data_IF_014070558050
#
_entry.id   IF_014070558050
#
_cell.length_a   1.000
_cell.length_b   1.000
_cell.length_c   1.000
_cell.angle_alpha   90.00
_cell.angle_beta   90.00
_cell.angle_gamma   90.00
#
_symmetry.space_group_name_H-M   'P 1'
#
loop_
_entity.id
_entity.type
_entity.pdbx_description
1 polymer ?
#
# COMPACT_ATOMS: atom_id res chain seq x y z
N UNK A 1 -19.65 9.09 -0.65
CA UNK A 1 -19.88 8.22 0.34
C UNK A 1 -21.55 8.40 0.36
N UNK A 2 -22.05 7.39 0.40
CA UNK A 2 -23.34 7.32 1.24
C UNK A 2 -23.63 7.33 2.43
N UNK A 3 -24.77 8.29 2.67
CA UNK A 3 -24.39 8.72 4.03
C UNK A 3 -25.03 7.57 4.48
N UNK A 4 -25.76 6.64 4.66
CA UNK A 4 -26.14 5.28 5.04
C UNK A 4 -24.51 4.12 5.13
N UNK A 5 -23.78 4.45 4.24
CA UNK A 5 -22.50 3.43 4.68
C UNK A 5 -22.16 3.66 6.03
N UNK A 6 -21.74 2.26 6.79
CA UNK A 6 -21.12 2.09 7.70
C UNK A 6 -19.76 2.49 7.65
N UNK A 7 -18.99 2.95 9.04
CA UNK A 7 -17.68 3.07 9.07
C UNK A 7 -17.12 2.14 8.67
N UNK A 8 -15.36 2.19 8.08
CA UNK A 8 -15.12 1.03 8.14
C UNK A 8 -15.02 0.21 9.61
N UNK A 9 -14.71 -0.63 9.66
CA UNK A 9 -14.71 -2.02 10.74
C UNK A 9 -13.73 -1.47 11.85
N UNK A 10 -13.84 -1.48 12.88
CA UNK A 10 -13.37 -0.60 13.90
C UNK A 10 -11.33 -1.73 14.17
N UNK A 11 -10.29 -1.34 13.91
CA UNK A 11 -9.42 -2.03 13.66
C UNK A 11 -9.21 -3.07 14.74
N UNK A 12 -8.81 -4.48 14.50
CA UNK A 12 -8.82 -5.18 15.95
C UNK A 12 -7.08 -4.53 17.17
N UNK A 13 -7.31 -4.61 18.27
CA UNK A 13 -6.66 -4.48 18.84
C UNK A 13 -5.00 -5.11 18.60
N UNK A 14 -3.93 -4.28 18.84
CA UNK A 14 -2.58 -4.88 18.88
C UNK A 14 -2.58 -6.01 19.53
N UNK A 15 -2.81 -7.24 19.16
CA UNK A 15 -3.39 -8.50 19.89
C UNK A 15 -1.55 -9.40 19.58
N UNK A 16 -0.56 -9.08 18.89
CA UNK A 16 0.56 -9.51 18.47
C UNK A 16 0.77 -10.00 17.28
N UNK A 17 -0.20 -9.50 16.82
CA UNK A 17 -0.50 -9.90 15.42
C UNK A 17 0.31 -9.40 14.26
N UNK A 18 0.53 -7.90 15.07
CA UNK A 18 1.58 -6.99 13.60
C UNK A 18 2.80 -6.58 14.20
N UNK A 19 3.36 -6.54 13.29
CA UNK A 19 5.03 -5.75 13.46
C UNK A 19 4.51 -5.07 15.05
N UNK A 20 6.22 -4.39 15.24
CA UNK A 20 5.49 -3.48 16.42
C UNK A 20 4.97 -1.77 15.77
N UNK A 21 4.24 -1.48 16.54
CA UNK A 21 3.69 -0.36 15.87
C UNK A 21 2.91 0.13 14.21
N UNK A 22 3.11 -1.34 13.86
CA UNK A 22 2.08 -1.15 12.93
C UNK A 22 0.65 -1.12 13.32
N UNK A 23 -0.05 -1.14 12.67
CA UNK A 23 -1.64 -0.85 13.07
C UNK A 23 -2.71 -1.61 12.61
N UNK A 24 -2.87 -2.87 12.88
CA UNK A 24 -4.08 -3.77 12.93
C UNK A 24 -5.47 -2.72 11.93
N UNK A 25 -5.76 -3.56 10.58
CA UNK A 25 -7.43 -3.06 10.04
C UNK A 25 -7.39 -4.32 9.37
N UNK A 26 -8.85 -4.77 9.67
CA UNK A 26 -9.10 -6.30 9.08
C UNK A 26 -8.39 -7.11 8.99
N UNK A 27 -7.64 -7.98 8.38
CA UNK A 27 -6.88 -9.20 8.64
C UNK A 27 -5.64 -8.41 8.14
N UNK A 28 -5.03 -6.88 8.07
CA UNK A 28 -3.55 -6.64 7.81
C UNK A 28 -3.24 -6.03 8.77
N UNK A 29 -2.17 -5.80 8.62
CA UNK A 29 -1.54 -4.34 9.14
C UNK A 29 -0.45 -3.50 8.17
N UNK A 30 -0.70 -2.40 9.01
CA UNK A 30 -0.28 -1.01 7.97
C UNK A 30 1.02 -0.09 8.72
N UNK A 31 1.76 0.68 8.02
CA UNK A 31 2.36 1.34 8.76
C UNK A 31 2.99 2.49 7.45
N UNK A 32 3.16 3.96 8.18
CA UNK A 32 3.00 5.08 7.00
C UNK A 32 4.71 5.29 7.55
N UNK A 33 5.48 5.35 6.64
CA UNK A 33 7.02 6.09 6.80
C UNK A 33 7.00 7.26 6.00
N UNK A 34 7.67 8.07 6.90
CA UNK A 34 7.75 9.57 6.32
C UNK A 34 8.63 10.54 6.82
N UNK A 35 9.45 9.81 6.59
CA UNK A 35 10.40 11.07 7.20
C UNK A 35 10.64 12.37 6.00
N UNK A 36 11.83 13.58 6.18
CA UNK A 36 11.91 14.41 5.88
C UNK A 36 12.41 14.32 4.44
N UNK A 37 13.26 13.42 3.99
CA UNK A 37 13.75 13.19 2.49
C UNK A 37 13.28 12.82 1.67
N UNK A 38 11.62 11.63 2.13
CA UNK A 38 11.40 10.96 1.57
C UNK A 38 12.14 9.89 0.47
N UNK A 39 11.32 9.11 -0.26
CA UNK A 39 11.70 7.86 -0.17
C UNK A 39 11.36 7.72 -2.28
N UNK A 40 11.98 7.37 -2.94
CA UNK A 40 11.71 7.11 -4.53
C UNK A 40 10.85 5.68 -4.25
N UNK A 41 9.99 5.47 -5.18
CA UNK A 41 9.36 4.12 -5.20
C UNK A 41 10.03 2.87 -5.29
N UNK A 42 11.31 2.76 -5.97
CA UNK A 42 12.26 1.36 -5.67
C UNK A 42 12.66 1.38 -4.49
N UNK A 43 12.72 2.68 -3.68
CA UNK A 43 13.54 2.49 -2.35
C UNK A 43 12.30 2.13 -1.44
N UNK A 44 11.23 3.02 -1.47
CA UNK A 44 10.10 2.74 -0.88
C UNK A 44 10.07 0.75 -0.46
N UNK A 45 9.54 0.56 -1.52
CA UNK A 45 9.23 -0.61 -1.91
C UNK A 45 10.52 -1.92 -1.07
N UNK A 46 12.18 -1.26 -1.12
CA UNK A 46 12.72 -1.83 -1.00
C UNK A 46 12.38 -1.92 1.03
N UNK A 47 12.07 -0.50 1.63
CA UNK A 47 11.91 -0.50 2.59
C UNK A 47 10.87 -1.77 3.39
N UNK A 48 9.92 -1.63 2.74
CA UNK A 48 8.64 -2.76 3.15
C UNK A 48 9.42 -3.94 2.98
N UNK A 49 10.17 -4.46 2.09
CA UNK A 49 10.44 -5.69 1.75
C UNK A 49 11.83 -6.42 2.87
N UNK A 50 12.41 -4.72 3.77
CA UNK A 50 13.35 -5.27 4.00
C UNK A 50 12.86 -6.23 5.73
N UNK A 51 11.51 -5.35 5.91
CA UNK A 51 10.77 -6.08 7.12
C UNK A 51 9.75 -7.42 6.63
N UNK A 52 9.80 -7.90 4.89
CA UNK A 52 9.08 -8.77 4.92
C UNK A 52 7.62 -8.27 4.87
N UNK A 53 7.62 -7.07 4.26
CA UNK A 53 6.14 -6.66 3.60
C UNK A 53 6.10 -5.90 2.55
N UNK A 54 5.25 -5.52 1.90
CA UNK A 54 5.17 -4.78 0.75
C UNK A 54 4.85 -3.46 0.60
N UNK A 55 4.58 -2.65 -0.41
CA UNK A 55 4.02 -1.57 -0.24
C UNK A 55 2.65 -1.89 0.04
N UNK A 56 1.61 -0.90 0.44
CA UNK A 56 0.63 -1.36 0.56
C UNK A 56 -0.62 -1.23 -0.69
N UNK A 57 -1.22 -2.33 -0.68
CA UNK A 57 -2.13 -2.85 -1.80
C UNK A 57 -3.42 -2.03 -1.17
N UNK A 58 -4.63 -2.18 -1.86
CA UNK A 58 -5.86 -1.94 -1.66
C UNK A 58 -6.99 -1.85 -2.09
N UNK A 59 -8.02 -2.63 -1.52
CA UNK A 59 -8.85 -3.71 -2.09
C UNK A 59 -10.27 -3.13 -1.77
N UNK A 60 -10.36 -2.44 -0.68
CA UNK A 60 -12.03 -1.94 -0.89
C UNK A 60 -12.24 -0.64 -0.59
N UNK A 61 -13.01 -0.02 -0.73
CA UNK A 61 -12.87 1.65 -0.13
C UNK A 61 -13.24 1.55 1.27
N UNK A 62 -13.34 0.63 2.04
CA UNK A 62 -12.87 0.74 3.39
C UNK A 62 -11.57 0.74 3.50
N UNK A 63 -11.21 -0.32 2.94
CA UNK A 63 -9.44 -0.07 3.20
C UNK A 63 -9.06 1.40 3.03
N UNK A 64 -9.37 1.88 1.42
CA UNK A 64 -8.94 3.32 1.26
C UNK A 64 -8.91 4.12 2.50
N UNK A 65 -10.33 4.08 3.09
CA UNK A 65 -10.79 5.26 3.97
C UNK A 65 -10.21 5.55 5.06
N UNK A 66 -9.67 4.26 5.49
CA UNK A 66 -8.54 3.52 6.43
C UNK A 66 -6.91 4.04 6.35
N UNK A 67 -6.42 3.87 4.88
CA UNK A 67 -5.01 4.31 4.95
C UNK A 67 -5.63 5.77 4.86
N UNK A 68 -6.17 6.50 4.26
CA UNK A 68 -6.01 7.92 3.69
C UNK A 68 -6.43 8.37 5.47
N UNK A 69 -6.79 8.02 6.47
CA UNK A 69 -6.68 8.55 7.78
C UNK A 69 -5.61 8.04 8.32
N UNK A 70 -4.77 7.69 8.16
CA UNK A 70 -3.50 7.33 9.09
C UNK A 70 -3.06 9.16 8.74
N UNK A 71 -1.94 9.24 10.22
CA UNK A 71 -1.59 10.14 10.31
C UNK A 71 -0.44 10.38 8.91
N UNK A 72 0.06 11.79 8.56
CA UNK A 72 0.46 11.86 7.30
C UNK A 72 -0.13 11.70 6.11
N UNK A 73 -0.81 10.87 5.91
CA UNK A 73 -1.71 10.64 4.76
C UNK A 73 -2.43 11.37 4.41
N UNK A 74 -2.93 12.23 5.19
CA UNK A 74 -4.30 13.25 5.42
C UNK A 74 -3.99 14.34 4.85
N UNK A 75 -3.05 14.94 4.46
CA UNK A 75 -2.19 15.95 4.23
C UNK A 75 -0.59 15.97 3.14
N UNK A 76 -0.63 14.26 2.85
CA UNK A 76 0.67 14.09 1.50
C UNK A 76 0.45 13.20 0.79
N UNK A 77 1.23 13.07 -0.46
CA UNK A 77 1.01 12.25 -1.29
C UNK A 77 1.94 11.20 -0.56
N UNK A 78 1.65 9.94 -1.36
CA UNK A 78 2.29 8.58 -0.68
C UNK A 78 2.51 7.95 -1.92
N UNK A 79 3.69 7.05 -1.71
CA UNK A 79 3.44 6.05 -2.68
C UNK A 79 2.90 4.49 -2.66
N UNK A 80 2.18 3.89 -3.34
CA UNK A 80 1.35 2.68 -3.04
C UNK A 80 1.95 1.46 -3.58
N UNK A 81 1.57 0.59 -3.58
CA UNK A 81 2.39 -0.47 -3.87
C UNK A 81 1.82 -0.98 -5.99
N UNK A 82 0.91 0.04 -6.94
CA UNK A 82 0.51 -0.24 -7.61
C UNK A 82 1.41 0.20 -9.29
N UNK A 83 1.69 -0.89 -9.66
CA UNK A 83 3.05 -0.24 -10.56
C UNK A 83 2.76 -0.70 -12.03
N UNK A 84 3.14 -0.46 -12.87
CA UNK A 84 2.87 -0.70 -14.59
C UNK A 84 3.96 -2.06 -14.94
N UNK A 85 3.49 -3.15 -15.27
CA UNK A 85 4.22 -3.98 -14.85
C UNK A 85 5.18 -4.03 -16.83
N UNK A 86 5.73 -4.86 -17.00
CA UNK A 86 6.67 -4.52 -18.58
C UNK A 86 5.34 -4.70 -19.83
N UNK A 87 4.15 -5.70 -19.93
CA UNK A 87 3.02 -5.59 -20.87
C UNK A 87 1.94 -4.23 -20.65
N UNK A 88 2.67 -3.41 -19.81
CA UNK A 88 1.55 -2.17 -19.83
C UNK A 88 0.52 -2.44 -18.62
N UNK A 89 0.81 -3.45 -17.90
CA UNK A 89 -0.51 -3.47 -17.19
C UNK A 89 -0.50 -3.10 -15.94
N UNK A 90 -1.17 -3.04 -15.15
CA UNK A 90 -1.25 -2.24 -13.90
C UNK A 90 -1.45 -3.54 -12.89
N UNK A 91 -0.72 -3.21 -11.70
CA UNK A 91 -0.65 -4.81 -10.89
C UNK A 91 -0.12 -4.11 -9.88
N UNK A 92 -0.35 -5.07 -8.30
CA UNK A 92 0.18 -5.15 -7.28
C UNK A 92 1.70 -5.66 -7.02
N UNK A 93 2.33 -5.22 -6.05
CA UNK A 93 3.42 -5.76 -5.63
C UNK A 93 3.39 -6.65 -5.40
N UNK A 94 2.19 -6.83 -4.38
CA UNK A 94 2.14 -8.01 -3.96
C UNK A 94 1.20 -8.96 -4.25
N UNK A 95 1.10 -8.77 -5.29
CA UNK A 95 0.46 -10.37 -6.33
C UNK A 95 -0.83 -10.03 -6.25
N UNK A 96 -1.79 -9.43 -4.95
CA UNK A 96 -3.05 -9.45 -4.84
C UNK A 96 -3.67 -8.93 -6.36
N UNK A 97 -4.89 -9.54 -6.75
CA UNK A 97 -5.52 -8.93 -7.96
C UNK A 97 -6.10 -7.63 -7.77
N UNK A 98 -5.70 -6.84 -8.83
CA UNK A 98 -6.37 -5.52 -9.24
C UNK A 98 -8.03 -5.48 -9.33
N UNK A 99 -8.75 -5.57 -8.61
CA UNK A 99 -10.15 -4.92 -9.04
C UNK A 99 -10.21 -3.77 -8.53
N UNK A 100 -10.33 -3.45 -6.98
CA UNK A 100 -10.70 -1.85 -7.17
C UNK A 100 -9.94 -1.40 -7.18
N UNK A 101 -10.68 0.23 -7.82
CA UNK A 101 -9.26 1.01 -8.05
C UNK A 101 -9.82 2.52 -8.15
N UNK A 102 -9.11 3.01 -7.95
CA UNK A 102 -9.51 5.01 -6.97
C UNK A 102 -9.06 5.67 -8.05
N UNK A 103 -8.72 5.73 -9.40
CA UNK A 103 -7.99 6.92 -10.24
C UNK A 103 -8.56 8.09 -10.09
N UNK A 104 -7.19 9.01 -9.77
CA UNK A 104 -8.26 10.43 -10.28
C UNK A 104 -8.46 10.55 -11.28
N UNK A 105 -9.19 11.22 -11.57
CA UNK A 105 -9.75 12.17 -12.63
C UNK A 105 -8.24 12.19 -14.04
N UNK A 106 -9.00 11.45 -15.02
CA UNK A 106 -8.02 11.65 -15.85
C UNK A 106 -7.16 10.46 -16.07
N UNK A 107 -6.57 9.84 -15.55
CA UNK A 107 -5.89 8.60 -14.51
C UNK A 107 -6.05 7.44 -14.76
N UNK A 108 -5.41 6.39 -14.99
CA UNK A 108 -3.91 7.01 -15.48
C UNK A 108 -3.52 7.69 -16.47
N UNK A 109 -2.61 8.46 -16.61
CA UNK A 109 -2.50 9.14 -17.90
C UNK A 109 -1.60 8.72 -18.96
N UNK A 110 -0.88 8.01 -18.80
CA UNK A 110 0.29 6.84 -19.14
C UNK A 110 1.45 7.98 -19.82
N UNK A 111 1.23 9.32 -18.80
CA UNK A 111 2.31 10.38 -19.88
C UNK A 111 3.61 9.29 -20.39
N UNK A 112 3.53 9.26 -21.19
CA UNK A 112 4.92 8.03 -22.14
C UNK A 112 5.50 9.92 -22.94
N UNK A 113 6.76 9.68 -22.67
CA UNK A 113 7.35 10.94 -23.00
C UNK A 113 8.67 10.44 -23.78
N UNK A 114 8.44 10.05 -25.04
CA UNK A 114 9.81 9.53 -26.07
C UNK A 114 11.10 10.01 -25.84
N UNK A 115 11.66 9.57 -25.07
CA UNK A 115 12.94 9.89 -24.95
C UNK A 115 13.68 10.65 -23.51
N UNK A 116 12.18 10.29 -22.95
CA UNK A 116 12.52 10.85 -21.42
C UNK A 116 12.91 10.06 -20.49
N UNK A 117 13.95 10.21 -19.53
CA UNK A 117 14.86 9.28 -18.90
C UNK A 117 13.30 8.42 -17.79
N UNK A 118 12.65 9.02 -17.61
CA UNK A 118 11.17 8.84 -16.62
C UNK A 118 9.96 8.70 -16.87
N UNK A 119 9.07 7.74 -17.16
CA UNK A 119 7.78 7.14 -17.21
C UNK A 119 7.00 6.95 -16.15
N UNK A 120 5.61 7.62 -16.29
CA UNK A 120 5.21 7.35 -14.42
C UNK A 120 4.65 6.41 -14.87
N UNK A 121 5.31 5.38 -14.09
CA UNK A 121 4.84 3.66 -13.97
C UNK A 121 4.76 3.48 -12.52
N UNK A 122 4.56 4.28 -11.92
CA UNK A 122 4.48 4.13 -10.13
C UNK A 122 3.43 4.67 -10.34
N UNK A 123 2.25 4.57 -8.85
CA UNK A 123 1.22 5.71 -8.33
C UNK A 123 1.67 5.88 -6.80
N UNK A 124 0.96 7.05 -7.06
CA UNK A 124 0.68 7.64 -5.47
C UNK A 124 -0.70 8.05 -5.32
N UNK A 125 -1.32 8.02 -4.08
CA UNK A 125 -2.17 8.41 -3.63
C UNK A 125 -2.03 9.90 -2.76
N UNK A 126 -3.33 10.52 -3.45
CA UNK A 126 -3.51 11.69 -3.03
C UNK A 126 -3.92 11.93 -1.50
N UNK A 127 -3.89 12.82 -0.79
CA UNK A 127 -4.71 12.90 0.59
C UNK A 127 -6.44 12.44 0.64
N UNK A 128 -6.69 12.69 -0.75
CA UNK A 128 -8.21 12.77 -1.21
C UNK A 128 -8.70 11.09 -1.23
N UNK A 129 -7.54 10.65 -1.52
CA UNK A 129 -7.55 8.88 -1.56
C UNK A 129 -7.51 8.36 -3.38
N UNK A 130 -7.36 9.04 -4.14
CA UNK A 130 -7.47 8.72 -5.76
C UNK A 130 -5.89 8.59 -5.62
N UNK A 131 -6.22 8.24 -6.91
CA UNK A 131 -4.75 7.63 -7.72
C UNK A 131 -4.25 8.05 -8.50
N UNK A 132 -2.59 8.42 -8.78
CA UNK A 132 -2.07 8.87 -9.84
C UNK A 132 -0.72 8.14 -10.21
N UNK A 133 -0.89 7.87 -11.45
CA UNK A 133 0.77 7.33 -11.78
C UNK A 133 1.70 8.90 -12.04
N UNK A 134 2.67 8.52 -11.80
CA UNK A 134 4.00 9.32 -11.71
C UNK A 134 5.47 8.96 -11.81
N UNK A 135 6.61 9.81 -11.56
CA UNK A 135 7.69 9.37 -12.09
C UNK A 135 8.33 8.67 -10.68
N UNK A 136 8.81 7.23 -10.82
CA UNK A 136 9.30 6.34 -9.93
C UNK A 136 10.25 7.34 -8.90
N UNK A 137 10.55 7.83 -9.64
CA UNK A 137 12.13 8.88 -9.09
C UNK A 137 11.82 9.51 -7.60
N UNK A 138 10.55 10.05 -7.50
CA UNK A 138 9.92 11.23 -6.86
C UNK A 138 10.24 11.25 -5.85
N UNK A 139 10.26 11.40 -4.35
CA UNK A 139 10.68 11.35 -3.56
C UNK A 139 9.34 11.65 -2.56
N UNK A 140 8.56 10.48 -1.38
CA UNK A 140 7.74 11.01 -0.85
C UNK A 140 7.37 9.96 0.06
N UNK A 141 6.61 10.19 0.90
CA UNK A 141 6.42 8.77 2.15
C UNK A 141 5.42 7.67 1.33
N UNK A 142 5.53 6.66 1.93
CA UNK A 142 4.87 5.83 1.58
C UNK A 142 3.74 4.65 2.85
N UNK A 143 3.14 3.85 2.13
CA UNK A 143 2.87 2.74 3.03
C UNK A 143 2.82 1.16 2.63
N UNK A 144 3.55 0.64 3.83
CA UNK A 144 3.52 -0.99 3.78
C UNK A 144 2.37 -1.19 4.78
N UNK A 145 2.20 -2.81 3.95
CA UNK A 145 1.14 -3.76 4.36
C UNK A 145 1.69 -5.16 4.75
N UNK A 146 1.15 -5.84 5.54
CA UNK A 146 1.23 -7.24 6.17
C UNK A 146 0.26 -7.51 6.36
N UNK A 147 0.15 -9.76 6.11
CA UNK A 147 -0.90 -10.17 6.58
C UNK A 147 -0.74 -9.95 8.25
N UNK A 148 -1.67 -9.84 8.87
CA UNK A 148 -1.85 -10.19 10.31
C UNK A 148 -0.78 -11.86 10.53
N UNK A 149 -0.12 -11.78 11.38
CA UNK A 149 0.72 -12.99 12.09
C UNK A 149 -0.85 -13.97 13.15
N UNK A 150 -0.29 -15.37 12.62
CA UNK A 150 -1.07 -15.99 13.68
C UNK A 150 -0.35 -16.71 14.59
N UNK A 151 -0.96 -17.29 15.59
CA UNK A 151 0.12 -18.21 16.44
C UNK A 151 -0.35 -19.53 16.29
N UNK A 152 0.57 -20.59 15.99
CA UNK A 152 0.33 -21.79 15.96
C UNK A 152 -0.47 -22.63 17.07
N UNK A 153 0.27 -22.54 18.10
CA UNK A 153 0.00 -22.81 19.89
C UNK A 153 0.53 -21.86 20.80
N UNK A 154 0.36 -22.94 21.92
CA UNK A 154 0.18 -22.26 23.14
C UNK A 154 1.99 -21.02 23.46
N UNK A 155 2.91 -21.55 22.49
CA UNK A 155 3.85 -20.87 22.59
C UNK A 155 3.81 -19.07 22.30
N UNK A 156 2.40 -19.13 21.38
CA UNK A 156 2.27 -17.81 20.98
C UNK A 156 3.31 -16.88 20.31
N UNK A 157 4.32 -17.65 19.41
CA UNK A 157 5.04 -16.93 18.58
C UNK A 157 4.69 -16.85 17.30
N UNK A 158 4.56 -15.21 17.18
CA UNK A 158 4.02 -14.73 15.47
C UNK A 158 4.37 -15.96 14.76
N UNK A 159 3.65 -16.15 13.96
CA UNK A 159 4.10 -16.48 12.23
C UNK A 159 4.10 -15.79 11.04
N UNK A 160 4.96 -16.11 10.38
CA UNK A 160 4.60 -14.94 9.38
C UNK A 160 3.68 -15.68 7.93
N UNK A 161 2.40 -15.52 7.85
CA UNK A 161 1.77 -15.96 6.57
C UNK A 161 2.42 -16.45 5.38
N UNK A 162 2.24 -17.49 5.25
CA UNK A 162 2.55 -17.95 3.38
C UNK A 162 2.21 -17.34 2.59
N UNK A 163 2.75 -16.77 1.87
CA UNK A 163 2.33 -15.72 0.86
C UNK A 163 1.65 -16.79 -0.58
N UNK A 164 0.36 -16.47 -0.18
CA UNK A 164 -0.50 -17.37 -0.74
C UNK A 164 -0.28 -16.78 -2.46
N UNK A 165 0.56 -16.00 -2.65
CA UNK A 165 0.60 -15.90 -4.18
C UNK A 165 2.03 -16.58 -5.12
N UNK A 166 2.59 -16.75 -4.18
CA UNK A 166 3.63 -17.57 -3.92
C UNK A 166 4.78 -17.84 -3.69
N UNK A 167 4.78 -16.45 -3.55
CA UNK A 167 5.86 -16.35 -3.19
C UNK A 167 6.32 -17.77 -2.97
N UNK A 168 6.19 -18.05 -2.03
CA UNK A 168 6.02 -19.22 -1.59
C UNK A 168 7.35 -20.19 -2.09
N UNK A 169 7.45 -19.91 -2.78
CA UNK A 169 7.95 -21.17 -2.19
C UNK A 169 8.51 -20.99 -3.01
#
# INVERSE_FOLDING_TARGET
>A
HLPSEKPPPTPSPGDGKCLPFWVPYGSYCYLVYNDKQGYSWPDARHVCQSVRTELVSIHSRAELEFIRNLNYTENHHIWIGLTRDQNFGWGWTDNTPLAFVNWASGEPNDAFHPGEAAEENCVEMYPDGRWNDNNCMLKKGFACRHRQFYTTDENKNPVFPTDSTGGGK
#
